data_IF_708408993036
#
_entry.id   IF_708408993036
#
_cell.length_a   1.000
_cell.length_b   1.000
_cell.length_c   1.000
_cell.angle_alpha   90.00
_cell.angle_beta   90.00
_cell.angle_gamma   90.00
#
_symmetry.space_group_name_H-M   'P 1'
#
loop_
_entity.id
_entity.type
_entity.pdbx_description
1 polymer ?
#
# COMPACT_ATOMS: atom_id res chain seq x y z
N UNK A 1 15.90 -8.80 -2.61
CA UNK A 1 14.86 -8.11 -2.30
C UNK A 1 13.93 -7.42 -3.17
N UNK A 2 12.78 -7.13 -3.69
CA UNK A 2 11.80 -6.69 -4.97
C UNK A 2 11.57 -5.66 -4.06
N UNK A 3 12.30 -4.23 -4.65
CA UNK A 3 11.90 -3.02 -4.38
C UNK A 3 10.91 -2.48 -4.95
N UNK A 4 9.61 -1.97 -3.51
CA UNK A 4 7.79 -1.27 -4.26
C UNK A 4 8.79 0.60 -4.05
N UNK A 5 8.06 1.15 -5.34
CA UNK A 5 7.61 2.47 -4.89
C UNK A 5 6.64 3.15 -4.11
N UNK A 6 6.81 4.39 -3.07
CA UNK A 6 5.74 4.09 -2.50
C UNK A 6 5.86 6.40 -2.03
N UNK A 7 5.11 6.45 -2.48
CA UNK A 7 4.45 8.20 -2.19
C UNK A 7 4.22 8.09 -0.66
N UNK A 8 4.45 8.90 -0.14
CA UNK A 8 4.28 9.94 1.24
C UNK A 8 3.68 11.19 1.35
N UNK A 9 2.47 11.21 1.47
CA UNK A 9 1.48 12.56 2.07
C UNK A 9 1.91 12.87 3.35
N UNK A 10 2.29 14.37 4.01
CA UNK A 10 1.93 14.63 5.56
C UNK A 10 1.64 13.36 6.31
N UNK A 11 3.27 12.30 5.94
CA UNK A 11 3.19 11.78 6.95
C UNK A 11 4.75 12.03 7.60
N UNK A 12 5.00 11.82 8.97
CA UNK A 12 6.25 12.16 9.39
C UNK A 12 7.46 11.36 9.04
N UNK A 13 8.35 11.85 9.08
CA UNK A 13 9.75 11.64 8.67
C UNK A 13 9.80 9.92 9.51
N UNK A 14 9.38 10.01 11.16
CA UNK A 14 9.36 8.25 11.25
C UNK A 14 8.37 7.35 11.05
N UNK A 15 7.21 7.46 10.40
CA UNK A 15 6.65 7.09 9.43
C UNK A 15 6.84 6.34 8.08
N UNK A 16 7.75 7.65 7.57
CA UNK A 16 8.19 7.28 6.52
C UNK A 16 9.65 6.03 6.74
N UNK A 17 10.40 6.07 7.33
CA UNK A 17 11.42 5.45 7.52
C UNK A 17 11.12 3.85 7.43
N UNK A 18 9.81 3.68 8.57
CA UNK A 18 9.62 2.62 8.55
C UNK A 18 8.94 1.55 7.22
N UNK A 19 8.86 2.69 5.80
CA UNK A 19 8.34 2.02 5.24
C UNK A 19 9.54 1.58 4.22
N UNK A 20 10.79 2.58 4.34
CA UNK A 20 12.10 2.47 3.88
C UNK A 20 12.63 1.38 4.61
N UNK A 21 12.78 1.01 5.38
CA UNK A 21 13.16 -0.26 6.57
C UNK A 21 12.12 -1.58 6.04
N UNK A 22 11.18 -1.55 5.27
CA UNK A 22 10.49 -2.55 4.88
C UNK A 22 10.67 -3.36 3.71
N UNK A 23 11.63 -2.00 2.63
CA UNK A 23 11.78 -2.26 1.13
C UNK A 23 11.21 -1.45 0.46
N UNK A 24 10.53 -0.40 0.74
CA UNK A 24 10.00 0.19 0.27
C UNK A 24 11.52 1.82 -0.32
N UNK A 25 10.92 1.98 -1.97
CA UNK A 25 11.99 3.65 -2.17
C UNK A 25 10.87 4.20 -1.98
N UNK A 26 11.03 5.30 -1.25
CA UNK A 26 10.23 6.55 -1.39
C UNK A 26 10.71 7.57 -2.62
N UNK A 27 9.55 7.79 -3.03
CA UNK A 27 9.51 8.91 -3.88
C UNK A 27 9.19 10.31 -3.90
N UNK A 28 10.03 11.34 -4.84
CA UNK A 28 9.57 12.40 -4.25
C UNK A 28 8.72 13.16 -4.95
N UNK A 29 8.07 14.71 -4.06
CA UNK A 29 7.64 15.51 -4.85
C UNK A 29 7.39 15.56 -6.51
N UNK A 30 9.26 15.87 -6.70
CA UNK A 30 9.40 16.65 -7.66
C UNK A 30 9.33 15.72 -9.23
N UNK A 31 9.66 14.40 -8.92
CA UNK A 31 9.88 13.08 -9.37
C UNK A 31 8.41 12.66 -9.85
N UNK A 32 7.06 13.34 -9.42
CA UNK A 32 5.78 12.86 -10.00
C UNK A 32 5.64 13.69 -10.92
N UNK A 33 6.37 14.23 -11.33
CA UNK A 33 6.40 15.56 -12.56
C UNK A 33 6.71 14.96 -13.93
N UNK A 34 7.09 14.03 -13.75
CA UNK A 34 7.43 13.42 -15.68
C UNK A 34 6.95 12.07 -15.35
N UNK A 35 5.54 12.01 -16.60
CA UNK A 35 5.17 10.64 -17.14
C UNK A 35 4.31 9.82 -16.26
N UNK A 36 3.04 8.97 -16.10
CA UNK A 36 3.01 8.21 -15.15
C UNK A 36 3.35 7.22 -14.84
N UNK A 37 4.35 7.50 -13.80
CA UNK A 37 4.83 6.26 -12.62
C UNK A 37 4.10 5.65 -12.02
N UNK A 38 4.39 3.99 -12.64
CA UNK A 38 3.51 2.90 -11.86
C UNK A 38 3.47 3.10 -10.82
N UNK A 39 2.89 3.93 -9.46
CA UNK A 39 3.26 4.22 -8.15
C UNK A 39 3.11 2.83 -7.34
N UNK A 40 3.81 1.67 -7.10
CA UNK A 40 2.93 0.89 -6.04
C UNK A 40 2.10 1.28 -4.93
N UNK A 41 2.52 1.70 -4.45
CA UNK A 41 2.33 2.48 -3.10
C UNK A 41 2.05 3.85 -2.93
N UNK A 42 0.57 4.60 -2.70
CA UNK A 42 0.19 6.06 -2.18
C UNK A 42 -0.14 5.86 -0.19
N UNK A 43 1.04 6.39 0.16
CA UNK A 43 0.45 6.28 2.08
C UNK A 43 0.30 7.68 2.15
N UNK A 44 -1.18 8.07 2.77
CA UNK A 44 -1.40 9.25 3.51
C UNK A 44 -1.61 8.99 4.68
N UNK A 45 -0.72 10.22 5.66
CA UNK A 45 -1.38 10.54 7.16
C UNK A 45 -2.34 11.69 6.93
N UNK A 46 -3.57 10.76 7.24
CA UNK A 46 -5.05 12.08 6.80
C UNK A 46 -4.83 13.15 8.21
N UNK A 47 -4.99 14.20 7.83
CA UNK A 47 -5.16 15.31 8.82
C UNK A 47 -7.08 15.71 8.30
N UNK A 48 -7.76 16.08 8.91
CA UNK A 48 -9.13 16.12 8.63
C UNK A 48 -8.82 17.62 7.24
N UNK A 49 -9.85 17.01 6.46
CA UNK A 49 -9.85 18.11 4.83
C UNK A 49 -9.27 18.29 4.03
N UNK A 50 -8.59 16.87 3.05
CA UNK A 50 -8.03 17.56 1.63
C UNK A 50 -8.14 16.67 0.64
N UNK A 51 -9.03 17.38 0.17
CA UNK A 51 -10.15 16.87 -0.98
C UNK A 51 -9.22 17.16 -2.17
N UNK A 52 -8.30 17.86 -2.41
CA UNK A 52 -7.33 17.66 -3.39
C UNK A 52 -6.68 16.75 -4.11
N UNK A 53 -6.37 15.81 -2.28
CA UNK A 53 -5.78 14.06 -2.79
C UNK A 53 -5.70 13.30 -3.40
N UNK A 54 -7.31 13.24 -3.24
CA UNK A 54 -8.29 12.61 -4.16
C UNK A 54 -8.02 12.71 -5.83
N UNK A 55 -7.47 14.14 -6.31
CA UNK A 55 -7.46 14.42 -7.81
C UNK A 55 -5.96 13.99 -8.01
N UNK A 56 -5.07 13.70 -7.17
CA UNK A 56 -3.37 13.73 -7.27
C UNK A 56 -3.59 12.07 -7.52
N UNK A 57 -4.19 11.22 -6.40
CA UNK A 57 -4.20 9.88 -6.50
C UNK A 57 -4.93 9.28 -7.63
N UNK A 58 -6.28 9.77 -8.43
CA UNK A 58 -7.11 9.65 -9.66
C UNK A 58 -6.03 10.05 -10.75
N UNK A 59 -4.45 10.76 -10.88
CA UNK A 59 -3.98 10.90 -11.72
C UNK A 59 -2.45 9.67 -11.97
N UNK A 60 -2.29 9.36 -10.50
CA UNK A 60 -0.95 8.10 -10.65
C UNK A 60 -1.82 6.88 -11.05
N UNK A 61 -2.89 6.63 -10.22
CA UNK A 61 -3.49 5.47 -9.59
C UNK A 61 -2.80 4.22 -9.39
N UNK A 62 -2.12 4.34 -7.92
CA UNK A 62 -1.28 3.31 -7.67
C UNK A 62 -1.76 2.33 -7.66
N UNK A 63 -1.06 0.85 -7.42
CA UNK A 63 -1.39 -0.32 -7.16
C UNK A 63 -2.26 -0.77 -6.06
N UNK A 64 -1.67 0.20 -5.01
CA UNK A 64 -2.48 0.32 -3.44
C UNK A 64 -2.01 1.51 -3.09
N UNK A 65 -3.47 2.09 -2.35
CA UNK A 65 -3.55 2.95 -1.06
C UNK A 65 -3.48 2.60 0.01
N UNK A 66 -3.20 3.38 0.62
CA UNK A 66 -3.19 3.40 2.35
C UNK A 66 -3.53 4.45 3.04
N UNK A 67 -4.51 4.79 3.05
CA UNK A 67 -4.69 6.37 4.10
C UNK A 67 -4.75 5.55 5.36
N UNK A 68 -3.81 6.12 6.72
CA UNK A 68 -4.08 6.36 8.13
C UNK A 68 -4.22 7.56 8.58
N UNK A 69 -5.01 7.27 9.82
CA UNK A 69 -6.04 8.60 10.30
C UNK A 69 -6.23 7.54 12.24
N UNK A 70 -6.96 8.57 12.93
CA UNK A 70 -7.31 8.05 13.92
C UNK A 70 -9.17 7.71 13.77
N UNK A 71 -9.45 7.96 12.55
CA UNK A 71 -10.71 7.31 12.12
C UNK A 71 -11.01 6.70 10.58
N UNK A 72 -11.66 5.92 10.41
CA UNK A 72 -11.75 5.57 8.95
C UNK A 72 -11.66 6.70 8.09
N UNK A 73 -11.98 6.85 6.86
CA UNK A 73 -12.25 7.77 6.55
C UNK A 73 -13.52 7.36 4.98
N UNK A 74 -14.28 8.26 4.90
CA UNK A 74 -15.49 8.03 3.65
C UNK A 74 -14.58 7.43 2.91
N UNK A 75 -14.87 6.40 1.78
CA UNK A 75 -14.42 6.33 0.45
C UNK A 75 -14.73 6.87 -0.37
N UNK A 76 -14.40 7.48 -1.69
CA UNK A 76 -14.85 8.34 -2.29
C UNK A 76 -15.33 7.51 -3.34
N UNK A 77 -16.70 7.71 -4.12
CA UNK A 77 -17.79 7.15 -4.91
C UNK A 77 -16.71 6.40 -6.15
N UNK A 78 -16.35 7.99 -6.68
CA UNK A 78 -15.61 7.61 -7.85
C UNK A 78 -14.07 7.05 -8.12
N UNK A 79 -13.78 6.31 -7.06
CA UNK A 79 -12.73 5.52 -6.51
C UNK A 79 -13.37 4.04 -6.44
N UNK A 80 -14.48 3.77 -6.19
CA UNK A 80 -14.98 2.80 -5.82
C UNK A 80 -15.23 1.38 -7.30
N UNK A 81 -14.87 2.23 -8.41
CA UNK A 81 -14.59 1.41 -9.81
C UNK A 81 -13.13 0.97 -10.18
N UNK A 82 -12.94 1.75 -9.31
CA UNK A 82 -11.07 1.57 -9.35
C UNK A 82 -9.76 0.82 -8.86
N UNK A 83 -10.78 0.68 -7.35
CA UNK A 83 -10.27 -0.39 -6.15
C UNK A 83 -11.44 -1.09 -5.36
N UNK A 84 -11.13 -1.83 -4.87
CA UNK A 84 -11.15 -2.24 -3.73
C UNK A 84 -11.33 -1.74 -2.52
N UNK A 85 -11.91 -1.46 -1.82
CA UNK A 85 -11.94 -0.76 -0.46
C UNK A 85 -11.66 -1.30 0.54
N UNK A 86 -11.12 -1.41 1.70
CA UNK A 86 -11.04 -2.59 2.72
C UNK A 86 -10.29 -1.51 3.74
N UNK A 87 -10.85 -1.87 4.94
CA UNK A 87 -10.61 -1.00 6.34
C UNK A 87 -10.25 -1.86 7.34
N UNK A 88 -8.51 -1.92 8.08
CA UNK A 88 -8.22 -2.16 8.86
C UNK A 88 -8.02 -1.33 10.61
N UNK A 89 -8.65 -1.65 11.52
CA UNK A 89 -8.67 -1.23 12.57
C UNK A 89 -7.43 -1.66 13.71
N UNK A 90 -6.54 -1.01 13.75
CA UNK A 90 -5.32 -1.02 14.94
C UNK A 90 -6.00 -0.87 16.16
N UNK A 91 -5.01 0.00 17.14
CA UNK A 91 -5.43 -0.08 18.78
C UNK A 91 -5.55 1.62 18.56
N UNK A 92 -4.60 2.11 17.98
CA UNK A 92 -4.46 3.85 17.49
C UNK A 92 -5.28 4.19 16.51
N UNK A 93 -4.81 3.52 15.51
CA UNK A 93 -4.87 4.31 14.04
C UNK A 93 -6.28 3.17 13.44
N UNK A 94 -6.91 3.77 12.39
CA UNK A 94 -7.49 3.26 11.31
C UNK A 94 -7.00 3.58 10.34
N UNK A 95 -6.67 2.30 9.16
CA UNK A 95 -5.88 2.16 7.83
C UNK A 95 -7.42 1.79 7.11
N UNK A 96 -7.48 3.01 6.26
CA UNK A 96 -8.24 2.92 5.07
C UNK A 96 -7.32 2.49 3.75
N UNK A 97 -7.68 1.10 3.27
CA UNK A 97 -6.74 0.47 2.38
C UNK A 97 -7.73 1.07 0.93
N UNK A 98 -7.38 0.81 -0.79
CA UNK A 98 -7.92 0.55 -1.51
C UNK A 98 -6.93 -0.32 -2.47
N UNK A 99 -7.27 -1.37 -3.46
CA UNK A 99 -6.50 -1.91 -4.08
C UNK A 99 -6.84 -2.24 -5.26
N UNK A 100 -6.30 -2.01 -6.65
CA UNK A 100 -6.91 -2.41 -7.85
C UNK A 100 -5.96 -4.16 -7.78
N UNK A 101 -5.23 -4.61 -7.37
CA UNK A 101 -5.07 -6.17 -7.12
C UNK A 101 -5.65 -6.83 -6.84
N UNK A 102 -6.06 -8.30 -7.30
CA UNK A 102 -7.03 -9.18 -6.77
C UNK A 102 -6.77 -9.35 -5.07
N UNK A 103 -7.17 -9.59 -4.41
CA UNK A 103 -7.24 -10.02 -3.18
C UNK A 103 -7.38 -9.20 -1.59
N UNK A 104 -7.23 -9.07 -0.64
CA UNK A 104 -7.42 -8.14 0.18
C UNK A 104 -5.91 -7.87 1.41
N UNK A 105 -5.63 -7.49 1.82
CA UNK A 105 -4.27 -6.79 2.55
C UNK A 105 -4.59 -7.71 3.45
N UNK A 106 -4.06 -8.92 4.09
CA UNK A 106 -4.32 -9.50 5.17
C UNK A 106 -3.85 -8.88 6.92
N UNK A 107 -4.28 -8.80 7.59
CA UNK A 107 -4.56 -8.35 8.86
C UNK A 107 -2.99 -8.08 9.38
N UNK A 108 -2.86 -7.11 9.70
CA UNK A 108 -1.00 -6.96 10.30
C UNK A 108 -1.13 -7.84 11.50
N UNK A 109 0.22 -8.78 11.90
CA UNK A 109 0.38 -9.04 12.82
C UNK A 109 0.83 -7.86 14.09
N UNK A 110 0.12 -7.17 14.99
CA UNK A 110 0.21 -6.51 16.03
C UNK A 110 1.89 -6.44 16.84
N UNK A 111 1.27 -8.21 17.52
CA UNK A 111 1.91 -8.35 18.19
C UNK A 111 3.42 -8.28 18.22
N UNK A 112 3.91 -8.63 16.88
CA UNK A 112 5.21 -8.63 16.78
C UNK A 112 6.16 -7.37 16.43
N UNK A 113 5.15 -6.04 16.70
CA UNK A 113 5.70 -4.84 16.85
C UNK A 113 5.08 -4.10 18.74
N UNK A 114 5.00 -5.14 19.19
CA UNK A 114 4.91 -4.48 20.75
C UNK A 114 6.24 -4.34 21.66
N UNK A 115 6.53 -3.59 21.71
CA UNK A 115 8.05 -2.88 22.49
C UNK A 115 7.20 -2.47 24.36
N UNK A 116 7.62 -3.20 25.20
CA UNK A 116 7.38 -3.09 26.57
C UNK A 116 5.93 -3.31 27.02
N UNK A 117 5.02 -3.91 26.39
CA UNK A 117 3.91 -4.33 26.52
C UNK A 117 2.54 -2.62 25.64
N UNK A 118 2.87 -1.74 24.89
CA UNK A 118 2.67 -0.79 23.98
C UNK A 118 2.92 -1.08 22.99
N UNK A 119 1.75 -0.92 22.21
CA UNK A 119 2.06 -0.74 20.66
C UNK A 119 1.72 0.64 19.91
N UNK A 120 2.75 1.22 19.59
CA UNK A 120 2.84 3.06 19.25
C UNK A 120 2.06 2.83 18.29
N UNK A 121 1.74 4.33 17.29
CA UNK A 121 1.40 4.38 16.21
C UNK A 121 2.22 4.29 14.90
N UNK A 122 3.59 4.19 15.32
CA UNK A 122 4.56 4.11 14.85
C UNK A 122 5.20 2.40 14.31
N UNK A 123 4.72 1.39 15.82
CA UNK A 123 4.33 0.10 15.67
C UNK A 123 3.35 -0.53 14.50
N UNK A 124 2.24 0.05 14.58
CA UNK A 124 0.59 0.19 13.79
C UNK A 124 1.49 0.20 11.99
N UNK A 125 2.25 1.44 12.17
CA UNK A 125 2.47 1.82 10.83
C UNK A 125 3.91 0.36 9.95
N UNK A 126 4.17 -0.09 10.94
CA UNK A 126 5.07 -1.19 10.17
C UNK A 126 5.27 -2.54 10.33
N UNK A 127 3.76 -2.93 11.26
CA UNK A 127 3.23 -4.01 11.02
C UNK A 127 2.31 -4.25 9.92
N UNK A 128 1.57 -2.60 9.56
CA UNK A 128 0.94 -2.51 8.32
C UNK A 128 1.70 -2.33 6.77
N UNK A 129 3.09 -2.09 7.08
CA UNK A 129 3.75 -2.04 6.05
C UNK A 129 4.53 -3.17 5.41
N UNK A 130 4.61 -4.00 6.56
CA UNK A 130 4.83 -5.35 5.96
C UNK A 130 4.00 -5.95 5.38
N UNK A 131 2.71 -6.36 5.35
CA UNK A 131 1.17 -7.24 5.47
C UNK A 131 1.30 -6.30 3.96
N UNK A 132 1.05 -5.45 3.47
CA UNK A 132 1.17 -4.04 2.22
C UNK A 132 2.57 -5.18 1.17
N UNK A 133 3.73 -4.81 1.75
CA UNK A 133 5.12 -5.37 1.18
C UNK A 133 4.73 -6.91 0.72
N UNK A 134 4.40 -7.93 1.69
CA UNK A 134 4.14 -9.24 1.07
C UNK A 134 2.49 -9.23 0.28
N UNK A 135 1.75 -8.45 0.38
CA UNK A 135 0.57 -8.96 -0.75
C UNK A 135 1.21 -8.19 -1.38
N UNK A 136 1.80 -7.31 -2.06
CA UNK A 136 3.08 -6.60 -3.40
C UNK A 136 3.76 -7.79 -3.71
N UNK A 137 4.27 -8.39 -2.91
CA UNK A 137 5.05 -9.90 -3.27
C UNK A 137 4.36 -10.93 -3.95
N UNK A 138 2.73 -11.28 -3.20
CA UNK A 138 2.16 -12.01 -3.50
C UNK A 138 1.55 -11.97 -4.98
N UNK A 139 1.13 -10.51 -4.96
CA UNK A 139 0.79 -9.99 -6.56
C UNK A 139 1.83 -10.43 -7.53
N UNK A 140 3.43 -10.11 -7.64
CA UNK A 140 4.14 -10.49 -8.34
C UNK A 140 4.54 -11.80 -8.47
N UNK A 141 4.25 -12.51 -7.53
CA UNK A 141 4.58 -14.12 -7.71
C UNK A 141 3.33 -14.64 -8.62
N UNK A 142 2.14 -14.17 -8.37
CA UNK A 142 1.37 -14.62 -9.45
C UNK A 142 1.02 -14.33 -10.80
N UNK A 143 1.08 -12.95 -11.15
CA UNK A 143 1.85 -12.80 -11.99
C UNK A 143 2.78 -13.75 -13.40
N UNK A 144 3.78 -14.14 -12.41
CA UNK A 144 4.98 -15.06 -12.59
C UNK A 144 4.52 -16.62 -12.76
N UNK A 145 3.43 -17.12 -11.82
CA UNK A 145 3.13 -18.04 -12.50
C UNK A 145 2.16 -18.49 -13.36
N UNK A 146 1.46 -17.34 -13.48
CA UNK A 146 0.37 -17.02 -14.86
C UNK A 146 1.38 -17.06 -16.21
N UNK A 147 2.78 -16.59 -16.35
CA UNK A 147 3.31 -17.02 -17.08
C UNK A 147 4.14 -17.82 -17.30
N UNK A 148 4.90 -18.71 -16.47
CA UNK A 148 5.40 -20.09 -16.32
C UNK A 148 4.42 -21.03 -16.39
N UNK A 149 3.17 -20.90 -16.05
CA UNK A 149 1.80 -22.00 -16.46
C UNK A 149 1.84 -22.28 -18.35
N UNK A 150 1.74 -20.60 -18.72
CA UNK A 150 1.34 -20.30 -20.18
C UNK A 150 2.70 -20.86 -21.30
N UNK A 151 3.88 -21.13 -20.26
CA UNK A 151 5.02 -21.39 -21.31
C UNK A 151 5.33 -22.97 -21.20
N UNK A 152 4.43 -23.65 -20.48
CA UNK A 152 4.61 -24.99 -20.28
C UNK A 152 3.95 -25.76 -21.12
N UNK A 153 3.43 -25.26 -21.77
CA UNK A 153 2.04 -25.97 -22.65
C UNK A 153 2.49 -26.10 -24.29
N UNK A 154 3.84 -25.85 -24.48
CA UNK A 154 4.40 -25.65 -26.12
C UNK A 154 5.50 -27.00 -26.06
N UNK A 155 5.36 -28.16 -25.59
CA UNK A 155 6.00 -29.18 -25.90
C UNK A 155 4.96 -30.63 -26.42
N UNK A 156 4.24 -30.46 -27.51
CA UNK A 156 3.66 -31.96 -28.24
C UNK A 156 4.68 -32.52 -28.61
N UNK A 157 3.93 -33.89 -27.84
CA UNK A 157 5.16 -34.82 -28.52
C UNK A 157 5.61 -35.27 -30.17
N UNK A 158 6.57 -35.16 -30.35
CA UNK A 158 6.77 -35.67 -31.83
C UNK A 158 6.76 -37.15 -32.15
#
# INVERSE_FOLDING_TARGET
MKTFSLFTYKCSEEKKRVWEDMGFKIIGGKDLGSERQNLDVFFWCWSKQDNEVWKSIKKMLPKVLVITGRRGIAWPKDLSGLYEPQMIIGNKLSFTLGSKIEGKVKVPDWQTYVINGLLTDVGEVKALAGSVYRFLLEDVMRENEEWCGHMSSVVGPA
#
